data_IF_558560124720
#
_entry.id   IF_558560124720
#
_cell.length_a   1.000
_cell.length_b   1.000
_cell.length_c   1.000
_cell.angle_alpha   90.00
_cell.angle_beta   90.00
_cell.angle_gamma   90.00
#
_symmetry.space_group_name_H-M   'P 1'
#
loop_
_entity.id
_entity.type
_entity.pdbx_description
1 polymer ?
#
# COMPACT_ATOMS: atom_id res chain seq x y z
N UNK A 1 0.99 -29.77 51.95
CA UNK A 1 2.07 -29.00 51.79
C UNK A 1 1.06 -28.35 50.51
N UNK A 2 0.91 -26.74 51.20
CA UNK A 2 -0.10 -25.76 50.47
C UNK A 2 1.08 -25.01 49.91
N UNK A 3 1.07 -24.82 48.41
CA UNK A 3 1.37 -23.53 48.18
C UNK A 3 0.43 -22.87 47.28
N UNK A 4 0.25 -21.55 47.60
CA UNK A 4 -0.86 -20.61 47.14
C UNK A 4 -0.35 -19.85 45.68
N UNK A 5 -0.95 -19.92 44.48
CA UNK A 5 -0.82 -18.72 43.75
C UNK A 5 -1.87 -18.04 44.04
N UNK A 6 -1.12 -16.77 43.98
CA UNK A 6 -1.51 -15.32 43.58
C UNK A 6 -1.80 -14.62 42.25
N UNK A 7 -3.10 -14.82 42.04
CA UNK A 7 -3.36 -14.30 40.69
C UNK A 7 -3.65 -12.87 41.58
N UNK A 8 -3.34 -12.11 40.55
CA UNK A 8 -3.27 -10.48 40.43
C UNK A 8 -4.08 -10.46 39.57
N UNK A 9 -5.71 -10.06 39.68
CA UNK A 9 -6.54 -8.87 39.37
C UNK A 9 -6.06 -7.65 38.88
N UNK A 10 -6.25 -7.43 37.77
CA UNK A 10 -6.21 -5.71 37.21
C UNK A 10 -7.31 -5.16 36.82
N UNK A 11 -7.79 -4.34 37.79
CA UNK A 11 -9.24 -3.64 37.20
C UNK A 11 -8.99 -2.48 36.46
N UNK A 12 -9.76 -2.63 35.54
CA UNK A 12 -9.85 -1.00 34.13
C UNK A 12 -10.86 -0.81 34.61
N UNK A 13 -10.96 0.77 35.24
CA UNK A 13 -12.08 1.52 35.71
C UNK A 13 -12.64 2.59 34.56
N UNK A 14 -13.34 2.79 34.10
CA UNK A 14 -14.45 3.51 33.03
C UNK A 14 -14.21 4.66 33.62
N UNK A 15 -13.97 5.33 32.87
CA UNK A 15 -14.41 6.93 33.05
C UNK A 15 -15.11 7.94 32.01
N UNK A 16 -16.50 7.51 31.70
CA UNK A 16 -17.17 8.53 30.99
C UNK A 16 -17.54 9.88 31.40
N UNK A 17 -17.51 10.83 30.28
CA UNK A 17 -17.76 12.51 30.81
C UNK A 17 -18.34 12.77 29.92
N UNK A 18 -19.60 12.27 29.91
CA UNK A 18 -20.93 13.57 29.26
C UNK A 18 -20.68 14.82 29.86
N UNK A 19 -20.80 15.69 29.00
CA UNK A 19 -21.31 17.05 29.41
C UNK A 19 -22.18 17.57 28.37
N UNK A 20 -23.69 18.32 28.80
CA UNK A 20 -25.03 18.85 28.09
C UNK A 20 -24.89 20.34 27.72
N UNK A 21 -25.50 20.21 27.10
CA UNK A 21 -26.27 21.67 27.53
C UNK A 21 -26.37 22.80 25.80
N UNK A 22 -27.18 22.49 25.07
CA UNK A 22 -28.29 23.26 24.90
C UNK A 22 -27.94 24.69 24.62
N UNK A 23 -29.15 25.43 23.01
CA UNK A 23 -30.33 26.23 23.12
C UNK A 23 -29.72 27.36 22.61
N UNK A 24 -30.04 27.74 21.85
CA UNK A 24 -31.16 29.18 21.70
C UNK A 24 -31.47 29.50 20.09
N UNK A 25 -32.59 29.02 19.22
CA UNK A 25 -33.17 29.72 18.03
C UNK A 25 -32.93 31.10 18.74
N UNK A 26 -32.90 32.10 17.86
CA UNK A 26 -34.16 33.03 17.19
C UNK A 26 -34.12 33.66 15.75
N UNK A 27 -34.96 33.04 15.32
CA UNK A 27 -36.03 34.15 14.18
C UNK A 27 -35.42 35.59 13.08
N UNK A 28 -35.99 35.26 12.13
CA UNK A 28 -36.53 36.14 10.99
C UNK A 28 -36.03 36.96 9.93
N UNK A 29 -36.41 37.07 8.31
CA UNK A 29 -37.35 36.46 7.58
C UNK A 29 -37.12 37.03 6.52
N UNK A 30 -37.71 36.47 5.67
CA UNK A 30 -37.70 36.81 3.93
C UNK A 30 -37.08 37.60 2.91
N UNK A 31 -36.87 36.74 2.15
CA UNK A 31 -36.43 36.62 0.48
C UNK A 31 -37.05 37.98 -0.07
N UNK A 32 -36.27 38.36 -1.38
CA UNK A 32 -37.12 37.61 -2.56
C UNK A 32 -36.06 37.38 -3.59
N UNK A 33 -36.55 36.17 -4.47
CA UNK A 33 -35.59 35.68 -5.66
C UNK A 33 -35.42 36.84 -6.82
N UNK A 34 -33.74 36.04 -7.73
CA UNK A 34 -33.35 36.59 -8.66
C UNK A 34 -32.85 35.55 -9.47
N UNK A 35 -33.32 35.40 -10.61
CA UNK A 35 -33.08 33.95 -11.58
C UNK A 35 -31.72 34.88 -12.43
N UNK A 36 -30.16 34.51 -12.27
CA UNK A 36 -29.30 34.58 -13.12
C UNK A 36 -28.40 33.47 -13.23
N UNK A 37 -28.05 32.53 -14.22
CA UNK A 37 -27.03 32.34 -14.98
C UNK A 37 -25.75 33.34 -14.54
N UNK A 38 -24.76 32.79 -14.46
CA UNK A 38 -23.80 33.30 -15.18
C UNK A 38 -21.99 33.29 -14.18
N UNK A 39 -21.57 32.34 -15.12
CA UNK A 39 -19.71 32.69 -14.33
C UNK A 39 -19.53 32.55 -13.37
N UNK A 40 -18.40 31.34 -13.52
CA UNK A 40 -17.03 31.24 -12.73
C UNK A 40 -15.97 32.53 -13.05
N UNK A 41 -16.15 32.97 -11.72
CA UNK A 41 -14.89 34.26 -11.98
C UNK A 41 -14.20 33.27 -10.37
N UNK A 42 -12.60 33.30 -10.76
CA UNK A 42 -11.85 33.14 -10.22
C UNK A 42 -11.27 34.39 -8.80
N UNK A 43 -11.23 33.67 -7.56
CA UNK A 43 -10.52 34.10 -6.71
C UNK A 43 -10.02 33.72 -6.21
N UNK A 44 -8.23 34.01 -6.09
CA UNK A 44 -7.20 33.67 -5.27
C UNK A 44 -6.56 33.66 -3.95
N UNK A 45 -6.26 32.85 -3.10
CA UNK A 45 -5.96 32.76 -1.70
C UNK A 45 -6.67 32.26 -0.67
N UNK A 46 -6.77 31.07 0.24
CA UNK A 46 -6.25 30.91 1.03
C UNK A 46 -6.14 29.01 1.00
N UNK A 47 -5.24 28.48 1.35
CA UNK A 47 -4.95 27.43 2.12
C UNK A 47 -5.90 26.20 1.99
N UNK A 48 -5.93 25.56 1.22
CA UNK A 48 -6.81 24.45 0.62
C UNK A 48 -6.37 23.48 1.03
N UNK A 49 -6.90 22.01 1.52
CA UNK A 49 -6.66 20.45 1.68
C UNK A 49 -7.02 20.47 0.16
N UNK A 50 -5.96 19.92 -1.33
CA UNK A 50 -5.84 19.28 -2.64
C UNK A 50 -6.63 18.27 -2.80
N UNK A 51 -8.08 18.17 -2.86
CA UNK A 51 -8.76 17.26 -2.64
C UNK A 51 -8.97 17.24 -4.82
N UNK A 52 -7.99 16.37 -5.36
CA UNK A 52 -7.78 16.50 -6.55
C UNK A 52 -9.30 15.21 -6.77
N UNK A 53 -10.47 15.46 -7.02
CA UNK A 53 -11.40 14.77 -7.75
C UNK A 53 -10.65 14.56 -9.17
N UNK A 54 -10.46 13.10 -9.28
CA UNK A 54 -10.36 12.80 -10.73
C UNK A 54 -11.67 12.41 -10.95
N UNK A 55 -12.18 12.97 -12.01
CA UNK A 55 -13.35 12.44 -12.69
C UNK A 55 -13.78 10.79 -12.97
N UNK A 56 -14.71 10.65 -12.85
CA UNK A 56 -15.70 9.01 -12.96
C UNK A 56 -14.88 8.93 -14.29
N UNK A 57 -14.48 8.42 -14.49
CA UNK A 57 -13.35 7.72 -15.79
C UNK A 57 -14.84 6.44 -16.30
N UNK A 58 -15.33 7.14 -17.00
CA UNK A 58 -16.13 6.47 -18.31
C UNK A 58 -15.77 5.89 -19.61
N UNK A 59 -15.94 4.49 -19.65
CA UNK A 59 -15.85 3.98 -20.91
C UNK A 59 -15.30 4.17 -22.49
N UNK A 60 -13.36 4.20 -21.79
CA UNK A 60 -12.97 4.25 -22.86
C UNK A 60 -12.01 3.16 -22.52
N UNK A 61 -11.41 2.31 -23.79
CA UNK A 61 -10.52 1.08 -24.12
C UNK A 61 -8.94 0.87 -23.62
N UNK A 62 -8.79 2.42 -23.45
CA UNK A 62 -7.07 3.07 -23.28
C UNK A 62 -7.74 3.42 -22.28
N UNK A 63 -6.89 2.96 -21.33
CA UNK A 63 -6.59 3.71 -19.89
C UNK A 63 -6.22 5.21 -19.57
N UNK A 64 -7.33 6.13 -18.53
CA UNK A 64 -7.03 7.13 -18.66
C UNK A 64 -5.38 7.60 -17.67
N UNK A 65 -4.87 8.55 -18.52
CA UNK A 65 -3.40 8.52 -17.86
C UNK A 65 -3.64 10.08 -17.08
N UNK A 66 -3.34 10.17 -15.66
CA UNK A 66 -3.22 11.43 -14.81
C UNK A 66 -2.23 11.23 -14.12
N UNK A 67 -1.94 12.84 -14.57
CA UNK A 67 -0.32 13.57 -14.06
C UNK A 67 -0.81 14.20 -12.76
N UNK A 68 0.51 13.50 -11.88
CA UNK A 68 -0.01 14.22 -10.35
C UNK A 68 1.36 14.64 -10.20
N UNK A 69 1.65 16.23 -9.32
CA UNK A 69 2.91 16.80 -9.07
C UNK A 69 3.10 16.00 -7.86
N UNK A 70 4.13 15.77 -7.74
CA UNK A 70 4.85 15.03 -6.58
C UNK A 70 5.67 15.88 -6.02
N UNK A 71 6.37 17.06 -5.88
CA UNK A 71 6.96 17.72 -5.41
C UNK A 71 7.23 17.67 -3.65
N UNK A 72 5.58 18.02 -3.70
CA UNK A 72 5.64 18.21 -2.25
C UNK A 72 4.90 16.68 -1.47
N UNK A 73 4.41 16.17 -2.63
CA UNK A 73 4.52 14.45 -1.88
C UNK A 73 6.19 13.40 -0.89
N UNK A 74 6.07 12.91 -0.43
CA UNK A 74 6.68 12.36 0.26
C UNK A 74 6.49 10.65 0.57
N UNK A 75 5.39 10.10 0.51
CA UNK A 75 4.93 8.63 0.71
C UNK A 75 3.47 8.68 -0.30
N UNK A 76 3.56 7.41 -0.82
CA UNK A 76 2.92 6.65 -1.41
C UNK A 76 1.87 5.64 -0.95
N UNK A 77 0.53 5.47 -0.50
CA UNK A 77 -0.35 5.32 0.06
C UNK A 77 -1.50 4.37 -0.88
N UNK A 78 -1.73 2.91 -1.65
CA UNK A 78 -2.32 2.37 -2.48
C UNK A 78 -3.08 1.56 -1.83
N UNK A 79 -4.65 1.59 -1.81
CA UNK A 79 -5.73 0.86 -0.73
C UNK A 79 -6.28 0.62 -2.54
N UNK A 80 -6.85 -1.20 -2.35
CA UNK A 80 -7.52 -1.79 -3.18
C UNK A 80 -7.94 -3.00 -2.66
N UNK A 81 -9.33 -3.33 -3.06
CA UNK A 81 -9.86 -4.72 -2.45
C UNK A 81 -10.17 -5.84 -3.95
N UNK A 82 -9.71 -5.25 -4.79
CA UNK A 82 -9.51 -6.35 -6.22
C UNK A 82 -8.63 -5.90 -7.32
N UNK A 83 -7.48 -5.55 -7.62
CA UNK A 83 -6.59 -5.09 -8.60
C UNK A 83 -5.43 -5.99 -9.11
N UNK A 84 -5.09 -5.75 -10.26
CA UNK A 84 -3.66 -5.62 -10.35
C UNK A 84 -2.93 -4.34 -10.15
N UNK A 85 -1.98 -4.53 -9.61
CA UNK A 85 -1.26 -3.46 -9.07
C UNK A 85 0.21 -3.25 -9.15
N UNK A 86 0.50 -2.46 -10.28
CA UNK A 86 2.18 -2.29 -10.54
C UNK A 86 2.62 -0.97 -10.70
N UNK A 87 3.53 -1.01 -9.47
CA UNK A 87 4.56 0.49 -9.27
C UNK A 87 5.83 0.78 -9.96
N UNK A 88 6.35 1.76 -10.50
CA UNK A 88 7.46 1.69 -11.55
C UNK A 88 8.11 3.09 -11.25
N UNK A 89 9.39 2.70 -10.82
CA UNK A 89 10.49 3.99 -10.85
C UNK A 89 10.63 4.34 -11.79
N UNK A 90 10.59 5.60 -12.51
CA UNK A 90 10.95 5.77 -14.28
C UNK A 90 11.77 6.96 -13.62
N UNK A 91 12.97 7.01 -14.01
CA UNK A 91 13.84 8.26 -13.92
C UNK A 91 13.49 9.14 -15.60
N UNK A 92 12.82 8.96 -16.27
CA UNK A 92 12.40 9.64 -17.25
C UNK A 92 11.56 10.27 -16.79
N UNK A 93 10.65 10.52 -16.13
CA UNK A 93 9.20 11.33 -15.55
C UNK A 93 9.77 12.25 -14.26
N UNK A 94 9.70 13.29 -14.29
CA UNK A 94 9.28 14.43 -13.23
C UNK A 94 8.03 14.63 -12.45
N UNK A 95 6.89 13.86 -12.93
CA UNK A 95 5.21 13.27 -12.55
C UNK A 95 4.88 12.60 -12.24
N UNK A 96 4.12 12.06 -11.51
CA UNK A 96 4.18 10.62 -11.22
C UNK A 96 2.90 10.57 -12.38
N UNK A 97 3.01 9.31 -12.99
CA UNK A 97 1.84 9.12 -13.81
C UNK A 97 0.98 8.02 -13.75
N UNK A 98 -0.51 8.23 -13.63
CA UNK A 98 -1.36 6.93 -13.36
C UNK A 98 -2.30 6.37 -14.18
N UNK A 99 -2.07 5.43 -14.69
CA UNK A 99 -2.67 4.85 -15.65
C UNK A 99 -3.94 3.43 -14.98
N UNK A 100 -5.46 4.07 -14.93
CA UNK A 100 -6.66 2.84 -14.70
C UNK A 100 -7.00 2.25 -16.05
N UNK A 101 -6.70 0.90 -16.24
CA UNK A 101 -7.55 -0.06 -16.86
C UNK A 101 -8.73 -0.54 -15.96
N UNK A 102 -10.10 -0.66 -16.70
CA UNK A 102 -10.88 -1.30 -16.12
C UNK A 102 -11.26 -2.40 -16.65
N UNK A 103 -11.49 -3.62 -15.87
CA UNK A 103 -11.26 -5.06 -15.95
C UNK A 103 -12.32 -5.23 -16.93
N UNK A 104 -11.85 -6.38 -18.25
CA UNK A 104 -12.58 -6.82 -18.97
C UNK A 104 -14.48 -6.53 -18.70
N UNK A 105 -15.02 -6.41 -17.37
CA UNK A 105 -15.94 -7.29 -16.92
C UNK A 105 -17.21 -6.52 -17.01
N UNK A 106 -18.28 -7.25 -17.60
CA UNK A 106 -19.83 -6.26 -17.42
C UNK A 106 -20.57 -6.32 -16.17
N UNK A 107 -20.00 -6.03 -14.78
CA UNK A 107 -19.93 -5.86 -13.45
C UNK A 107 -19.14 -5.44 -12.67
N UNK A 108 -17.78 -4.74 -12.72
CA UNK A 108 -16.60 -4.27 -11.75
C UNK A 108 -16.84 -2.84 -12.15
N UNK A 109 -17.76 -2.22 -11.41
CA UNK A 109 -17.70 -0.93 -11.34
C UNK A 109 -16.13 -0.40 -10.34
N UNK A 110 -15.21 -0.21 -11.13
CA UNK A 110 -14.05 0.41 -10.50
C UNK A 110 -14.11 1.92 -10.01
N UNK A 111 -14.10 2.48 -8.59
CA UNK A 111 -13.71 3.59 -8.47
C UNK A 111 -12.65 3.93 -7.91
N UNK A 112 -11.93 4.33 -8.40
CA UNK A 112 -10.68 5.13 -7.97
C UNK A 112 -10.50 6.40 -7.55
N UNK A 113 -10.05 6.96 -6.42
CA UNK A 113 -9.91 7.97 -5.89
C UNK A 113 -8.94 8.42 -5.12
N UNK A 114 -8.40 9.42 -5.48
CA UNK A 114 -7.20 9.72 -5.17
C UNK A 114 -7.28 11.02 -4.32
N UNK A 115 -6.22 11.31 -3.65
CA UNK A 115 -6.55 12.64 -2.53
C UNK A 115 -5.10 12.72 -2.16
N UNK A 116 -4.70 14.04 -1.86
CA UNK A 116 -2.96 14.43 -1.10
C UNK A 116 -3.65 14.45 0.24
N UNK A 117 -2.78 13.96 1.46
CA UNK A 117 -2.97 14.69 2.63
C UNK A 117 -1.56 14.49 3.07
N UNK A 118 -1.02 15.21 4.01
CA UNK A 118 0.24 15.79 4.94
C UNK A 118 1.33 15.19 3.98
N UNK A 119 1.22 15.44 2.66
CA UNK A 119 2.50 14.68 2.12
C UNK A 119 2.23 13.06 1.65
N UNK A 120 0.98 12.91 1.42
CA UNK A 120 0.91 11.27 0.99
C UNK A 120 0.02 11.14 -0.03
N UNK A 121 0.73 11.02 -1.01
CA UNK A 121 -0.26 10.81 -2.23
C UNK A 121 -1.04 9.12 -1.65
N UNK A 122 -2.63 9.31 -1.38
CA UNK A 122 -3.36 8.52 -1.13
C UNK A 122 -4.43 7.80 -2.46
N UNK A 123 -4.37 6.65 -2.86
CA UNK A 123 -5.14 5.83 -4.04
C UNK A 123 -6.01 5.04 -3.38
N UNK A 124 -6.79 5.02 -3.14
CA UNK A 124 -8.37 3.98 -2.95
C UNK A 124 -9.16 3.42 -4.04
N UNK A 125 -8.76 2.24 -4.08
CA UNK A 125 -9.34 1.67 -5.70
C UNK A 125 -10.72 0.64 -5.11
N UNK A 126 -11.78 0.76 -5.26
CA UNK A 126 -13.22 -0.10 -5.19
C UNK A 126 -13.68 -0.51 -5.98
N UNK A 127 -13.81 -1.62 -6.28
CA UNK A 127 -14.50 -2.29 -6.88
C UNK A 127 -15.95 -3.23 -5.83
N UNK A 128 -17.09 -3.08 -7.02
CA UNK A 128 -18.16 -3.84 -5.84
C UNK A 128 -18.33 -6.05 -7.03
N UNK A 129 -17.03 -6.77 -5.42
CA UNK A 129 -17.40 -7.84 -6.15
C UNK A 129 -18.40 -8.59 -6.19
N UNK A 130 -18.51 -9.32 -7.33
CA UNK A 130 -19.44 -9.92 -7.54
C UNK A 130 -19.45 -11.30 -6.96
N UNK A 131 -19.98 -12.45 -6.88
CA UNK A 131 -19.89 -13.63 -6.14
C UNK A 131 -19.26 -14.69 -7.07
N UNK A 132 -18.93 -15.07 -7.84
CA UNK A 132 -17.94 -15.14 -9.08
C UNK A 132 -17.90 -14.18 -9.90
N UNK A 133 -16.29 -13.92 -10.02
CA UNK A 133 -15.87 -13.29 -10.90
C UNK A 133 -15.24 -14.00 -11.34
N UNK A 134 -15.16 -14.37 -12.86
CA UNK A 134 -14.18 -14.72 -13.36
C UNK A 134 -13.70 -14.10 -15.07
N UNK A 135 -13.88 -13.25 -15.04
CA UNK A 135 -13.36 -11.92 -15.69
C UNK A 135 -12.52 -11.23 -15.00
N UNK A 136 -11.33 -11.04 -16.02
CA UNK A 136 -9.96 -10.20 -15.47
C UNK A 136 -9.79 -8.58 -14.66
N UNK A 137 -9.36 -8.69 -13.85
CA UNK A 137 -9.48 -7.84 -12.44
C UNK A 137 -9.06 -6.54 -13.05
N UNK A 138 -9.26 -5.19 -12.67
CA UNK A 138 -9.01 -3.87 -13.00
C UNK A 138 -6.91 -3.81 -12.50
N UNK A 139 -6.80 -3.22 -13.64
CA UNK A 139 -5.07 -2.57 -13.04
C UNK A 139 -5.12 -1.49 -12.83
N UNK A 140 -4.49 -1.03 -11.73
CA UNK A 140 -3.40 0.19 -11.29
C UNK A 140 -2.14 0.05 -11.95
N UNK A 141 -1.61 0.78 -12.81
CA UNK A 141 -0.54 1.32 -13.26
C UNK A 141 0.18 2.49 -12.48
N UNK A 142 1.39 2.68 -11.55
CA UNK A 142 1.60 3.82 -11.54
C UNK A 142 3.34 4.14 -11.69
N UNK A 143 3.46 5.08 -11.79
CA UNK A 143 4.81 5.42 -12.09
C UNK A 143 5.02 6.56 -11.66
N UNK A 144 6.45 6.37 -10.83
CA UNK A 144 6.87 7.70 -10.05
C UNK A 144 8.07 8.01 -10.70
N UNK A 145 8.29 9.23 -10.68
CA UNK A 145 9.93 10.22 -10.44
C UNK A 145 10.70 9.82 -9.55
N UNK A 146 11.93 9.68 -10.13
CA UNK A 146 13.07 9.30 -9.24
C UNK A 146 13.73 10.31 -8.12
N UNK A 147 13.33 10.19 -7.14
CA UNK A 147 13.23 10.75 -6.00
C UNK A 147 13.27 9.88 -4.33
N UNK A 148 13.50 10.46 -3.26
CA UNK A 148 13.90 9.70 -2.20
C UNK A 148 12.10 9.70 -1.65
N UNK A 149 11.79 8.80 -1.40
CA UNK A 149 10.29 8.73 -0.58
C UNK A 149 10.32 8.17 0.86
N UNK A 150 9.85 8.31 1.67
CA UNK A 150 9.47 8.39 3.13
C UNK A 150 8.79 6.96 2.84
N UNK A 151 7.79 6.44 2.53
CA UNK A 151 7.29 5.38 2.58
C UNK A 151 6.14 5.27 0.76
N UNK A 152 6.36 4.28 0.68
CA UNK A 152 5.68 2.88 -0.32
C UNK A 152 4.71 2.00 0.59
N UNK A 153 2.97 2.62 0.65
CA UNK A 153 2.60 1.54 1.32
C UNK A 153 1.32 0.49 0.24
N UNK A 154 1.21 -0.24 0.34
CA UNK A 154 0.52 -1.20 -0.56
C UNK A 154 -0.34 -2.07 -0.65
N UNK A 155 -1.53 -2.26 -0.11
CA UNK A 155 -2.35 -2.92 0.49
C UNK A 155 -3.75 -3.47 -0.47
N UNK A 156 -3.71 -4.69 -1.03
CA UNK A 156 -4.95 -5.18 -1.71
C UNK A 156 -5.70 -6.58 -0.91
N UNK A 157 -7.08 -6.81 -0.95
CA UNK A 157 -7.56 -7.89 -0.64
C UNK A 157 -7.27 -8.73 -1.68
N UNK A 158 -7.63 -8.77 -2.78
CA UNK A 158 -7.42 -9.72 -3.74
C UNK A 158 -6.74 -9.46 -4.82
N UNK A 159 -5.97 -9.97 -5.81
CA UNK A 159 -4.78 -9.71 -7.10
C UNK A 159 -3.44 -9.33 -6.49
N UNK A 160 -2.60 -9.36 -8.08
CA UNK A 160 -1.52 -9.39 -7.99
C UNK A 160 -1.04 -8.07 -8.18
N UNK A 161 -0.03 -7.88 -6.88
CA UNK A 161 0.85 -6.76 -6.89
C UNK A 161 2.42 -6.95 -7.47
N UNK A 162 3.11 -5.88 -8.58
CA UNK A 162 4.21 -5.38 -8.31
C UNK A 162 5.07 -4.82 -8.70
N UNK A 163 5.84 -4.80 -7.96
CA UNK A 163 7.02 -3.33 -7.38
C UNK A 163 8.23 -3.52 -8.10
N UNK A 164 8.44 -2.08 -9.49
CA UNK A 164 9.62 -2.96 -9.97
C UNK A 164 10.64 -1.41 -10.19
N UNK A 165 11.41 -1.72 -11.00
CA UNK A 165 12.80 -0.51 -10.45
C UNK A 165 13.13 0.20 -9.71
N UNK A 166 14.13 0.59 -10.26
CA UNK A 166 14.82 1.65 -8.67
C UNK A 166 14.06 2.46 -8.27
N UNK A 167 13.65 2.43 -7.07
CA UNK A 167 12.85 3.50 -6.05
C UNK A 167 13.81 3.10 -4.74
N UNK A 168 13.68 4.58 -4.53
CA UNK A 168 14.15 5.34 -3.48
C UNK A 168 13.02 5.66 -2.02
N UNK A 169 13.41 4.41 -1.39
CA UNK A 169 12.12 4.17 0.11
C UNK A 169 12.34 4.05 1.16
N UNK A 170 12.62 4.58 2.15
CA UNK A 170 12.94 4.48 3.41
C UNK A 170 12.13 3.13 3.66
N UNK A 171 11.06 3.45 3.63
CA UNK A 171 10.28 1.67 4.07
C UNK A 171 8.86 1.26 2.80
N UNK A 172 9.54 0.14 2.50
CA UNK A 172 8.57 -0.07 1.71
C UNK A 172 7.79 -1.16 2.42
N UNK A 173 5.94 -1.33 2.51
CA UNK A 173 5.42 -2.05 2.65
C UNK A 173 3.93 -2.75 1.95
N UNK A 174 4.16 -3.68 2.06
CA UNK A 174 3.54 -4.44 0.78
C UNK A 174 2.26 -5.85 0.88
N UNK A 175 1.09 -5.59 0.55
CA UNK A 175 0.29 -6.47 1.70
C UNK A 175 -0.72 -7.35 0.73
N UNK A 176 -0.52 -8.74 0.23
CA UNK A 176 -1.50 -8.92 -0.58
C UNK A 176 -2.48 -9.60 0.59
N UNK A 177 -3.43 -10.14 0.31
CA UNK A 177 -4.43 -11.12 0.83
C UNK A 177 -4.62 -12.48 0.32
N UNK A 178 -5.00 -12.22 -1.22
CA UNK A 178 -4.98 -13.18 -1.88
C UNK A 178 -4.32 -12.66 -3.53
N UNK A 179 -3.55 -13.04 -3.32
CA UNK A 179 -2.34 -13.16 -4.66
C UNK A 179 -1.11 -13.17 -4.75
N UNK A 180 -0.24 -12.84 -5.77
CA UNK A 180 1.22 -12.83 -5.94
C UNK A 180 2.06 -11.63 -6.04
N UNK A 181 3.41 -11.41 -5.37
CA UNK A 181 4.02 -10.75 -4.48
C UNK A 181 5.32 -10.36 -5.62
N UNK A 182 5.24 -9.29 -6.50
CA UNK A 182 7.15 -9.22 -6.96
C UNK A 182 7.44 -8.58 -6.98
N UNK A 183 8.67 -7.88 -5.91
CA UNK A 183 9.27 -7.06 -5.87
C UNK A 183 10.60 -7.01 -6.52
N UNK A 184 11.24 -6.71 -7.00
CA UNK A 184 12.57 -6.18 -8.30
C UNK A 184 13.09 -5.05 -8.06
N UNK A 185 14.24 -4.92 -8.07
CA UNK A 185 15.31 -3.94 -8.26
C UNK A 185 14.74 -3.10 -6.96
N UNK A 186 14.13 -3.09 -5.91
CA UNK A 186 13.62 -2.23 -4.86
C UNK A 186 13.88 -2.88 -3.56
N UNK A 187 14.59 -2.27 -2.70
CA UNK A 187 14.87 -2.72 -0.84
C UNK A 187 14.19 -1.10 0.13
N UNK A 188 13.68 -0.66 0.41
CA UNK A 188 13.28 -0.12 1.87
C UNK A 188 14.84 0.11 2.34
N UNK A 189 15.51 1.57 2.17
CA UNK A 189 16.40 1.60 2.69
C UNK A 189 16.86 1.91 4.22
N UNK A 190 15.40 1.58 5.32
CA UNK A 190 15.63 1.16 6.50
C UNK A 190 14.78 -0.21 6.89
N UNK A 191 13.52 -0.24 5.80
CA UNK A 191 13.01 -1.52 6.18
C UNK A 191 12.39 -2.13 5.01
N UNK A 192 11.24 -3.49 5.01
CA UNK A 192 10.43 -3.73 3.97
C UNK A 192 10.12 -4.61 4.36
N UNK A 193 8.77 -4.67 3.77
CA UNK A 193 7.62 -5.51 4.86
C UNK A 193 6.90 -6.24 3.47
N UNK A 194 6.96 -7.55 3.70
CA UNK A 194 6.13 -8.28 2.32
C UNK A 194 5.25 -9.37 2.91
N UNK A 195 4.12 -9.28 2.52
CA UNK A 195 3.29 -10.48 3.12
C UNK A 195 1.95 -10.23 2.13
N UNK A 196 1.79 -12.29 2.05
CA UNK A 196 0.62 -12.03 1.28
C UNK A 196 -0.32 -13.53 2.20
N UNK A 197 -1.24 -13.36 2.48
CA UNK A 197 -1.96 -14.23 2.59
C UNK A 197 -2.24 -15.89 2.16
N UNK A 198 -2.40 -15.69 1.40
CA UNK A 198 -2.67 -16.76 -0.06
C UNK A 198 -1.98 -16.24 -1.42
N UNK A 199 -0.62 -16.98 -1.57
CA UNK A 199 -0.01 -16.71 -2.76
C UNK A 199 1.57 -16.64 -2.69
N UNK A 200 1.97 -16.76 -3.44
CA UNK A 200 3.64 -16.42 -3.58
C UNK A 200 4.33 -15.03 -3.53
N UNK A 201 5.54 -15.05 -3.26
CA UNK A 201 6.11 -13.72 -3.23
C UNK A 201 7.56 -14.50 -3.61
N UNK A 202 7.58 -13.39 -4.82
CA UNK A 202 9.06 -13.09 -5.44
C UNK A 202 9.72 -12.11 -5.21
N UNK A 203 10.95 -12.09 -4.35
CA UNK A 203 11.81 -10.80 -4.76
C UNK A 203 13.24 -10.98 -4.91
N UNK A 204 13.62 -10.21 -5.79
CA UNK A 204 14.73 -9.87 -6.55
C UNK A 204 15.72 -8.95 -6.10
N UNK A 205 16.81 -8.91 -5.48
CA UNK A 205 17.52 -7.84 -4.71
C UNK A 205 18.26 -7.26 -5.93
N UNK A 206 18.80 -6.08 -5.80
CA UNK A 206 19.63 -5.11 -7.17
C UNK A 206 20.85 -5.87 -6.94
N UNK A 207 21.76 -5.49 -8.09
CA UNK A 207 22.47 -6.24 -8.41
C UNK A 207 23.54 -6.10 -7.60
N UNK A 208 23.48 -4.71 -6.43
CA UNK A 208 24.37 -4.39 -5.24
C UNK A 208 23.87 -4.37 -4.38
N UNK A 209 23.42 -4.69 -3.25
CA UNK A 209 22.70 -4.50 -2.49
C UNK A 209 23.71 -4.23 -1.25
N UNK A 210 23.19 -3.14 -0.51
CA UNK A 210 23.60 -2.76 0.92
C UNK A 210 23.27 -4.05 1.64
N UNK A 211 24.36 -4.00 2.83
CA UNK A 211 23.92 -5.63 3.91
C UNK A 211 22.82 -4.89 4.43
N UNK A 212 21.98 -6.86 4.23
CA UNK A 212 20.66 -6.46 4.84
C UNK A 212 20.29 -7.75 5.66
N UNK A 213 19.49 -7.80 6.57
CA UNK A 213 19.03 -8.59 7.01
C UNK A 213 17.75 -8.86 6.82
N UNK A 214 17.53 -10.79 6.58
CA UNK A 214 16.64 -10.98 5.82
C UNK A 214 16.03 -12.33 6.65
N UNK A 215 14.99 -11.83 6.61
CA UNK A 215 13.43 -12.82 7.77
C UNK A 215 12.76 -13.35 6.58
N UNK A 216 12.90 -14.56 5.87
CA UNK A 216 11.53 -14.77 5.54
C UNK A 216 10.68 -16.17 6.28
N UNK A 217 9.55 -16.26 5.75
CA UNK A 217 8.61 -17.33 7.12
C UNK A 217 7.49 -17.20 5.79
N UNK A 218 7.21 -19.12 5.56
CA UNK A 218 5.59 -19.48 5.42
C UNK A 218 5.32 -20.02 6.54
N UNK A 219 3.79 -20.29 6.77
CA UNK A 219 3.33 -21.16 7.70
C UNK A 219 2.81 -22.79 6.54
N UNK A 220 2.82 -22.12 5.40
CA UNK A 220 2.39 -23.51 4.70
C UNK A 220 2.93 -23.03 3.30
N UNK A 221 4.14 -23.79 3.11
CA UNK A 221 4.91 -23.65 1.82
C UNK A 221 6.45 -23.97 1.79
N UNK A 222 7.45 -23.85 0.72
CA UNK A 222 8.29 -23.11 0.54
C UNK A 222 9.07 -21.90 0.78
N UNK A 223 10.64 -22.02 1.19
CA UNK A 223 11.46 -20.80 0.48
C UNK A 223 12.07 -21.44 -0.31
N UNK A 224 12.20 -21.23 -1.38
CA UNK A 224 13.56 -21.19 -2.81
C UNK A 224 14.80 -19.53 -2.50
N UNK A 225 15.70 -20.16 -1.78
CA UNK A 225 16.89 -18.77 -1.51
C UNK A 225 17.91 -19.51 -2.02
N UNK A 226 18.03 -18.49 -3.32
CA UNK A 226 19.20 -18.48 -3.80
C UNK A 226 20.07 -17.56 -4.04
N UNK A 227 20.22 -16.90 -2.82
CA UNK A 227 20.99 -15.93 -2.25
C UNK A 227 22.13 -16.47 -1.05
N UNK A 228 23.46 -16.16 -1.21
CA UNK A 228 24.19 -16.39 0.08
C UNK A 228 23.93 -15.60 1.17
N UNK A 229 23.70 -16.39 2.41
CA UNK A 229 23.40 -15.72 3.78
C UNK A 229 24.58 -15.70 4.75
N UNK A 230 25.16 -14.63 5.40
CA UNK A 230 25.98 -15.09 6.70
C UNK A 230 24.91 -15.06 7.75
N UNK A 231 25.71 -16.34 8.69
CA UNK A 231 24.85 -16.20 9.94
C UNK A 231 23.45 -16.85 9.38
N UNK A 232 22.87 -17.86 8.48
CA UNK A 232 22.24 -18.27 8.21
C UNK A 232 21.73 -19.31 9.18
N UNK A 233 20.29 -19.36 9.63
CA UNK A 233 19.59 -20.07 10.46
C UNK A 233 18.09 -20.48 9.99
N UNK A 234 18.27 -21.71 9.59
CA UNK A 234 16.99 -22.29 8.96
C UNK A 234 16.12 -22.90 9.86
N UNK A 235 14.69 -23.23 10.14
CA UNK A 235 14.09 -23.90 10.99
C UNK A 235 12.62 -24.38 10.36
N UNK A 236 12.89 -25.73 9.92
CA UNK A 236 11.64 -26.82 9.17
C UNK A 236 10.84 -27.04 10.44
N UNK A 237 9.79 -27.09 10.33
CA UNK A 237 8.61 -27.45 10.83
C UNK A 237 7.58 -27.95 9.76
N UNK A 238 6.77 -29.23 10.16
CA UNK A 238 6.22 -30.14 9.78
C UNK A 238 5.49 -29.27 8.00
N UNK A 239 4.95 -28.09 7.98
CA UNK A 239 4.51 -27.13 7.16
C UNK A 239 5.34 -26.29 6.97
N UNK A 240 5.59 -25.74 8.14
CA UNK A 240 5.82 -24.30 8.26
C UNK A 240 7.88 -24.23 7.81
N UNK A 241 8.48 -22.74 7.38
CA UNK A 241 9.98 -22.96 7.24
C UNK A 241 9.99 -21.27 7.71
N UNK A 242 11.32 -21.66 8.16
CA UNK A 242 11.79 -20.09 8.51
C UNK A 242 12.96 -19.69 8.28
N UNK A 243 13.74 -18.93 7.76
CA UNK A 243 14.94 -18.60 7.14
C UNK A 243 15.31 -17.12 7.34
N UNK A 244 16.41 -16.87 8.57
CA UNK A 244 17.19 -15.81 8.28
C UNK A 244 18.72 -15.62 8.30
N UNK A 245 19.08 -14.47 7.99
CA UNK A 245 20.53 -14.62 8.25
C UNK A 245 21.04 -12.97 7.13
N UNK A 246 22.13 -12.87 6.89
CA UNK A 246 22.08 -11.24 5.99
C UNK A 246 23.14 -11.83 4.97
N UNK A 247 22.31 -10.53 4.21
CA UNK A 247 23.18 -10.47 2.46
C UNK A 247 24.30 -9.61 2.95
N UNK A 248 25.54 -10.28 2.25
CA UNK A 248 26.84 -9.43 2.75
C UNK A 248 26.96 -9.37 4.29
N UNK A 249 28.01 -8.77 4.62
CA UNK A 249 28.64 -8.13 6.16
C UNK A 249 27.76 -7.81 7.17
N UNK A 250 27.11 -8.88 8.28
CA UNK A 250 26.17 -7.95 9.23
C UNK A 250 27.02 -6.50 9.27
N UNK A 251 26.25 -5.81 9.66
CA UNK A 251 26.43 -4.43 10.45
C UNK A 251 25.50 -4.28 11.30
N UNK A 252 25.75 -3.18 12.46
CA UNK A 252 24.59 -2.71 13.56
C UNK A 252 23.46 -2.32 12.98
N UNK A 253 23.43 -1.42 11.94
CA UNK A 253 22.08 -0.52 11.10
C UNK A 253 21.90 -1.17 9.82
N UNK A 254 21.68 -2.34 9.46
CA UNK A 254 21.49 -3.18 8.37
C UNK A 254 20.18 -3.04 7.78
N UNK A 255 19.91 -2.37 6.82
CA UNK A 255 18.08 -2.50 6.24
C UNK A 255 18.10 -3.95 6.71
N UNK A 256 16.34 -3.90 6.99
CA UNK A 256 15.29 -5.33 7.18
C UNK A 256 14.59 -5.12 6.12
N UNK A 257 14.71 -7.04 5.55
CA UNK A 257 13.72 -7.57 5.13
C UNK A 257 13.09 -8.68 5.78
N UNK A 258 11.62 -8.10 5.99
CA UNK A 258 10.55 -9.09 6.22
C UNK A 258 9.55 -9.82 5.13
N UNK A 259 10.17 -10.88 4.79
CA UNK A 259 9.05 -11.50 3.80
C UNK A 259 8.00 -12.51 4.44
N UNK A 260 6.86 -12.65 4.82
CA UNK A 260 5.46 -13.48 4.95
C UNK A 260 4.77 -14.06 4.37
N UNK A 261 4.34 -15.18 4.16
CA UNK A 261 3.05 -16.06 3.27
C UNK A 261 2.22 -16.92 4.64
N UNK A 262 1.15 -17.04 4.35
CA UNK A 262 0.33 -17.74 5.23
C UNK A 262 0.36 -19.11 4.22
N UNK A 263 -0.18 -18.83 3.09
CA UNK A 263 -0.25 -20.32 2.27
C UNK A 263 0.84 -19.99 1.18
N UNK A 264 1.59 -20.59 0.37
CA UNK A 264 2.50 -20.35 -0.87
C UNK A 264 4.55 -20.11 -0.34
N UNK A 265 4.67 -19.81 -1.80
CA UNK A 265 6.20 -19.73 -1.79
C UNK A 265 7.00 -18.54 -1.78
N UNK A 266 8.10 -18.36 -0.89
CA UNK A 266 8.78 -17.35 -1.17
C UNK A 266 10.07 -17.83 -1.72
N UNK A 267 10.07 -16.99 -3.04
CA UNK A 267 11.45 -17.04 -3.96
C UNK A 267 12.05 -15.70 -3.44
N UNK A 268 13.57 -15.93 -3.30
CA UNK A 268 14.78 -15.34 -3.48
C UNK A 268 16.01 -15.07 -3.71
N UNK A 269 16.07 -14.36 -4.73
CA UNK A 269 17.08 -14.23 -5.94
C UNK A 269 17.88 -13.02 -5.60
N UNK A 270 19.10 -12.86 -6.40
CA UNK A 270 19.51 -11.92 -7.17
C UNK A 270 19.10 -11.90 -8.67
#
# INVERSE_FOLDING_TARGET
MNNNKKLAMILLAAASIGLAGCTKESSAISTPSSSQQNSSISTNTNVNSETSDIRNVSNTVKGDISQIDVNNIHSLKIQSNAAIITVIGDKQINQAELEVSKGNSQGMDTNVTTSIQDGTLQILLKNKLKIINTEPLPSLTIRLPYKEFKSLEIDNEVGNISVESELSVQHLNVSSGTGDVTVTDVIGMESSNISTDVGSVEFALPDQPAPLYVNLSTKIGTIDNQVALEKETNTTKIVAEELHGYVGKAQSESATLNIFTQVGEITFKN
#
